data_IF_166400112573
#
_entry.id   IF_166400112573
#
_cell.length_a   1.000
_cell.length_b   1.000
_cell.length_c   1.000
_cell.angle_alpha   90.00
_cell.angle_beta   90.00
_cell.angle_gamma   90.00
#
_symmetry.space_group_name_H-M   'P 1'
#
loop_
_entity.id
_entity.type
_entity.pdbx_description
1 polymer ?
#
# COMPACT_ATOMS: atom_id res chain seq x y z
N UNK A 1 -17.99 -21.02 -0.67
CA UNK A 1 -18.74 -20.18 -1.68
C UNK A 1 -17.77 -19.47 -1.94
N UNK A 2 -17.30 -18.97 -3.23
CA UNK A 2 -16.40 -18.01 -3.59
C UNK A 2 -17.43 -17.03 -3.17
N UNK A 3 -16.90 -16.17 -1.90
CA UNK A 3 -17.27 -15.13 -1.35
C UNK A 3 -17.26 -13.64 -2.55
N UNK A 4 -16.39 -13.75 -3.31
CA UNK A 4 -15.38 -12.31 -3.31
C UNK A 4 -15.31 -12.86 -4.75
N UNK A 5 -15.55 -13.32 -5.81
CA UNK A 5 -15.46 -13.02 -7.22
C UNK A 5 -16.24 -11.60 -7.94
N UNK A 6 -17.47 -11.80 -7.71
CA UNK A 6 -18.17 -10.31 -7.96
C UNK A 6 -17.93 -8.98 -7.42
N UNK A 7 -16.94 -9.04 -6.60
CA UNK A 7 -16.51 -7.73 -5.64
C UNK A 7 -15.27 -7.64 -6.57
N UNK A 8 -14.30 -8.65 -6.92
CA UNK A 8 -12.81 -8.35 -7.37
C UNK A 8 -13.07 -7.88 -8.76
N UNK A 9 -13.83 -8.72 -9.42
CA UNK A 9 -14.12 -8.00 -10.61
C UNK A 9 -14.14 -6.71 -11.21
N UNK A 10 -15.45 -5.91 -10.28
CA UNK A 10 -15.49 -4.87 -10.04
C UNK A 10 -14.30 -3.87 -9.43
N UNK A 11 -12.90 -4.38 -8.93
CA UNK A 11 -12.31 -3.88 -8.66
C UNK A 11 -10.79 -4.23 -9.30
N UNK A 12 -10.77 -4.36 -10.41
CA UNK A 12 -10.28 -4.80 -11.49
C UNK A 12 -9.04 -3.62 -11.88
N UNK A 13 -10.24 -2.21 -11.96
CA UNK A 13 -9.16 -1.57 -12.25
C UNK A 13 -7.97 -0.59 -11.50
N UNK A 14 -8.89 -0.97 -10.33
CA UNK A 14 -7.86 0.07 -9.52
C UNK A 14 -6.97 -1.10 -8.52
N UNK A 15 -7.02 -2.62 -8.55
CA UNK A 15 -6.71 -3.12 -8.15
C UNK A 15 -5.19 -3.50 -9.37
N UNK A 16 -5.40 -3.49 -10.85
CA UNK A 16 -4.55 -4.15 -11.61
C UNK A 16 -3.63 -2.89 -11.67
N UNK A 17 -4.55 -1.47 -12.15
CA UNK A 17 -3.95 -0.11 -12.89
C UNK A 17 -3.80 1.15 -11.97
N UNK A 18 -4.35 0.97 -10.38
CA UNK A 18 -4.23 1.87 -9.63
C UNK A 18 -4.89 3.09 -9.92
N UNK A 19 -6.14 3.01 -10.55
CA UNK A 19 -7.07 3.46 -11.21
C UNK A 19 -8.10 3.99 -9.44
N UNK A 20 -7.49 5.12 -9.34
CA UNK A 20 -8.36 6.02 -8.16
C UNK A 20 -8.78 7.19 -9.25
N UNK A 21 -9.79 8.00 -7.98
CA UNK A 21 -9.95 9.58 -8.87
C UNK A 21 -9.85 10.42 -8.29
N UNK A 22 -9.93 11.96 -8.88
CA UNK A 22 -9.83 13.04 -8.50
C UNK A 22 -11.37 14.03 -8.18
N UNK A 23 -11.12 14.50 -7.45
CA UNK A 23 -12.27 15.68 -7.44
C UNK A 23 -12.27 17.32 -8.20
N UNK A 24 -12.65 16.82 -8.90
CA UNK A 24 -12.80 18.51 -9.69
C UNK A 24 -13.39 19.77 -8.99
N UNK A 25 -13.81 19.62 -7.82
CA UNK A 25 -13.90 20.80 -6.89
C UNK A 25 -12.72 21.22 -6.06
N UNK A 26 -11.75 20.49 -5.77
CA UNK A 26 -11.00 20.85 -5.03
C UNK A 26 -9.80 19.92 -5.16
N UNK A 27 -9.63 19.40 -6.42
CA UNK A 27 -8.17 18.42 -6.99
C UNK A 27 -7.64 17.24 -5.99
N UNK A 28 -8.21 17.26 -4.68
CA UNK A 28 -7.87 15.84 -4.15
C UNK A 28 -8.11 14.78 -4.99
N UNK A 29 -7.01 13.59 -4.86
CA UNK A 29 -7.03 12.32 -4.99
C UNK A 29 -7.37 11.34 -4.29
N UNK A 30 -8.22 10.22 -4.79
CA UNK A 30 -8.66 9.55 -3.76
C UNK A 30 -8.55 8.14 -4.66
N UNK A 31 -8.22 7.29 -3.62
CA UNK A 31 -7.66 5.70 -3.77
C UNK A 31 -8.12 4.76 -2.44
N UNK A 32 -9.58 4.19 -2.68
CA UNK A 32 -9.46 3.61 -3.82
C UNK A 32 -10.87 4.91 -4.16
N UNK A 33 -11.02 4.60 -5.70
CA UNK A 33 -12.01 5.76 -5.85
C UNK A 33 -13.13 5.92 -5.26
N UNK A 34 -13.79 7.10 -5.36
CA UNK A 34 -14.95 7.54 -4.15
C UNK A 34 -16.37 8.07 -5.47
N UNK A 35 -17.20 7.77 -4.87
CA UNK A 35 -18.39 8.33 -5.90
C UNK A 35 -18.87 9.71 -5.34
N UNK A 36 -18.14 10.44 -4.16
CA UNK A 36 -17.89 11.78 -3.63
C UNK A 36 -17.05 11.80 -2.73
N UNK A 37 -16.59 13.20 -2.46
CA UNK A 37 -15.24 13.61 -1.94
C UNK A 37 -16.17 13.82 -0.65
N UNK A 38 -15.54 13.24 0.20
CA UNK A 38 -15.41 13.82 1.82
C UNK A 38 -15.44 15.32 2.04
N UNK A 39 -14.73 16.39 1.63
CA UNK A 39 -14.37 17.31 1.93
C UNK A 39 -15.45 18.22 1.31
N UNK A 40 -15.57 17.91 -0.13
CA UNK A 40 -16.95 18.67 -0.99
C UNK A 40 -18.03 17.97 -0.65
N UNK A 41 -18.11 16.99 -0.63
CA UNK A 41 -19.80 16.31 -0.28
C UNK A 41 -20.50 16.65 -1.54
N UNK A 42 -21.85 16.85 -1.88
CA UNK A 42 -22.59 17.38 -2.77
C UNK A 42 -21.84 17.91 -4.15
N UNK A 43 -21.24 18.77 -3.76
CA UNK A 43 -20.25 19.72 -4.87
C UNK A 43 -19.79 19.06 -5.70
N UNK A 44 -19.04 17.69 -5.38
CA UNK A 44 -18.15 16.78 -6.30
C UNK A 44 -18.70 15.78 -6.70
N UNK A 45 -20.48 15.87 -6.76
CA UNK A 45 -21.34 14.64 -7.38
C UNK A 45 -21.05 15.39 -8.73
N UNK A 46 -20.82 14.49 -9.58
CA UNK A 46 -20.60 14.56 -11.59
C UNK A 46 -19.43 15.30 -11.93
N UNK A 47 -18.43 15.31 -10.81
CA UNK A 47 -16.92 16.17 -10.83
C UNK A 47 -15.85 14.98 -10.12
N UNK A 48 -16.30 14.05 -9.60
CA UNK A 48 -15.24 12.87 -9.83
C UNK A 48 -14.44 12.27 -11.08
N UNK A 49 -13.59 12.55 -11.34
CA UNK A 49 -13.06 12.11 -12.54
C UNK A 49 -12.03 10.76 -12.43
N UNK A 50 -12.24 9.87 -13.41
CA UNK A 50 -10.71 8.84 -13.29
C UNK A 50 -9.27 9.86 -13.58
N UNK A 51 -8.58 8.83 -12.86
CA UNK A 51 -6.70 9.09 -12.12
C UNK A 51 -6.42 7.91 -11.61
N UNK A 52 -5.76 7.52 -12.82
CA UNK A 52 -4.39 6.44 -13.39
C UNK A 52 -3.40 7.14 -11.83
N UNK A 53 -3.00 6.55 -10.76
CA UNK A 53 -1.72 6.92 -9.85
C UNK A 53 0.05 6.41 -10.90
N UNK A 54 0.44 6.70 -10.55
CA UNK A 54 1.51 6.36 -11.14
C UNK A 54 2.16 5.57 -10.18
N UNK A 55 1.39 4.83 -9.47
CA UNK A 55 2.21 3.43 -7.93
C UNK A 55 3.54 4.02 -7.23
N UNK A 56 4.05 4.61 -7.50
CA UNK A 56 5.14 5.50 -6.70
C UNK A 56 4.86 5.89 -5.61
N UNK A 57 5.41 5.64 -4.50
CA UNK A 57 5.23 6.21 -3.23
C UNK A 57 6.41 6.03 -1.95
N UNK A 58 6.09 6.22 -0.52
CA UNK A 58 6.88 5.78 0.36
C UNK A 58 6.04 5.29 1.66
N UNK A 59 7.40 4.46 2.68
CA UNK A 59 6.92 4.06 3.40
C UNK A 59 6.24 4.85 4.61
N UNK A 60 5.22 5.03 5.19
CA UNK A 60 4.39 6.05 6.12
C UNK A 60 4.80 5.08 7.68
N UNK A 61 4.36 3.57 7.72
CA UNK A 61 5.11 2.88 8.58
C UNK A 61 4.71 0.93 7.93
N UNK A 62 4.90 0.49 8.96
CA UNK A 62 5.14 -1.10 8.58
C UNK A 62 5.22 -1.84 9.94
N UNK A 63 4.57 -3.40 9.18
CA UNK A 63 4.80 -4.39 10.50
C UNK A 63 5.20 -5.71 9.88
N UNK A 64 5.76 -6.84 10.37
CA UNK A 64 6.53 -7.94 9.80
C UNK A 64 5.90 -9.00 10.60
N UNK A 65 4.91 -9.70 9.56
CA UNK A 65 4.04 -10.56 9.73
C UNK A 65 4.85 -12.12 9.91
N UNK A 66 5.00 -12.48 11.03
CA UNK A 66 5.39 -13.67 11.40
C UNK A 66 4.81 -15.02 11.60
N UNK A 67 3.00 -14.74 11.46
CA UNK A 67 2.68 -15.67 11.59
C UNK A 67 1.51 -15.24 10.53
N UNK A 68 1.31 -16.04 9.44
CA UNK A 68 0.23 -15.87 8.46
C UNK A 68 -1.48 -16.57 8.25
N UNK A 69 -1.81 -16.42 8.04
CA UNK A 69 -3.27 -17.15 7.79
C UNK A 69 -2.70 -18.10 6.74
N UNK A 70 -3.21 -19.11 6.68
CA UNK A 70 -3.01 -20.52 6.08
C UNK A 70 -2.65 -20.60 4.84
N UNK A 71 -3.28 -19.45 3.83
CA UNK A 71 -3.06 -19.11 2.79
C UNK A 71 -1.92 -18.41 2.20
N UNK A 72 -1.12 -17.74 3.15
CA UNK A 72 0.15 -16.77 3.32
C UNK A 72 1.50 -17.44 3.79
N UNK A 73 1.03 -18.74 5.07
CA UNK A 73 2.03 -19.22 5.90
C UNK A 73 3.74 -19.46 5.00
N UNK A 74 3.31 -19.86 3.41
CA UNK A 74 4.91 -19.62 2.46
C UNK A 74 5.51 -18.49 2.62
N UNK A 75 4.86 -17.41 2.95
CA UNK A 75 5.35 -16.01 2.44
C UNK A 75 6.14 -15.50 4.06
N UNK A 76 5.59 -16.08 4.90
CA UNK A 76 6.07 -15.59 6.22
C UNK A 76 8.06 -15.85 6.36
N UNK A 77 8.79 -14.79 7.00
CA UNK A 77 7.70 -13.55 7.47
C UNK A 77 7.86 -12.67 5.90
N UNK A 78 6.99 -12.02 6.00
CA UNK A 78 6.64 -10.43 5.38
C UNK A 78 5.94 -9.44 5.85
N UNK A 79 6.94 -8.20 4.87
CA UNK A 79 6.47 -7.08 5.36
C UNK A 79 4.93 -7.05 4.81
N UNK A 80 3.84 -6.06 5.81
CA UNK A 80 3.16 -5.17 5.20
C UNK A 80 3.46 -3.83 5.50
N UNK A 81 2.89 -2.88 5.17
CA UNK A 81 3.52 -1.51 4.78
C UNK A 81 1.88 -0.33 4.59
N UNK A 82 1.91 0.72 5.35
CA UNK A 82 1.46 1.80 5.13
C UNK A 82 1.79 2.63 3.49
N UNK A 83 1.89 2.73 2.85
CA UNK A 83 2.49 3.96 1.54
C UNK A 83 1.80 5.27 1.42
N UNK A 84 2.32 6.13 1.63
CA UNK A 84 1.82 7.29 0.75
C UNK A 84 2.17 7.45 -0.11
N UNK A 85 1.33 7.38 -1.61
CA UNK A 85 1.52 7.70 -2.68
C UNK A 85 1.91 8.91 -3.08
N UNK A 86 2.76 8.92 -3.86
CA UNK A 86 3.01 10.97 -4.56
C UNK A 86 1.89 11.68 -4.88
N UNK A 87 0.59 11.25 -5.27
CA UNK A 87 -0.64 11.92 -5.49
C UNK A 87 -1.49 12.15 -3.96
N UNK A 88 -0.99 11.34 -2.90
CA UNK A 88 -1.56 11.74 -2.11
C UNK A 88 -2.45 10.61 -0.76
N UNK A 89 -3.01 9.62 -1.75
CA UNK A 89 -3.59 9.22 -1.29
C UNK A 89 -2.89 7.77 -0.29
N UNK A 90 -3.29 6.98 0.56
CA UNK A 90 -2.57 5.97 1.78
C UNK A 90 -3.23 4.58 1.11
N UNK A 91 -2.26 3.76 1.09
CA UNK A 91 -2.54 2.45 0.86
C UNK A 91 -2.09 1.31 1.60
N UNK A 92 -2.66 0.03 2.10
CA UNK A 92 -2.29 -0.70 2.44
C UNK A 92 -1.69 -1.74 2.03
N UNK A 93 -0.29 -2.09 1.67
CA UNK A 93 0.50 -3.71 0.70
C UNK A 93 1.67 -3.79 1.61
N UNK A 94 1.39 -5.05 0.87
CA UNK A 94 3.09 -6.37 1.34
C UNK A 94 3.95 -5.46 0.49
N UNK A 95 5.01 -5.05 0.64
CA UNK A 95 6.52 -5.02 0.48
C UNK A 95 6.89 -6.67 -0.11
N UNK A 96 7.44 -6.67 -1.21
CA UNK A 96 8.27 -8.02 -2.11
C UNK A 96 9.49 -7.81 -2.53
N UNK A 97 9.73 -8.59 -2.95
CA UNK A 97 11.81 -9.04 -3.40
C UNK A 97 12.43 -8.05 -2.47
N UNK A 98 12.71 -7.96 -1.10
CA UNK A 98 13.47 -7.05 -0.40
C UNK A 98 14.04 -8.00 0.86
N UNK A 99 14.94 -7.73 1.31
CA UNK A 99 14.96 -8.44 2.96
C UNK A 99 14.26 -7.70 4.10
N UNK A 100 13.52 -7.78 4.86
CA UNK A 100 12.65 -7.31 5.82
C UNK A 100 13.60 -6.54 6.70
N UNK A 101 14.72 -6.32 7.07
CA UNK A 101 15.39 -5.42 7.56
C UNK A 101 15.96 -4.15 6.67
N UNK A 102 15.66 -4.44 5.00
CA UNK A 102 15.67 -3.17 4.16
C UNK A 102 14.53 -2.49 4.25
N UNK A 103 13.35 -3.03 5.20
CA UNK A 103 11.79 -2.13 5.20
C UNK A 103 12.22 -1.30 6.29
N UNK A 104 12.36 -0.16 6.06
CA UNK A 104 12.41 1.08 7.18
C UNK A 104 10.74 2.25 6.67
N UNK A 105 11.02 3.14 7.51
CA UNK A 105 10.34 4.49 7.38
C UNK A 105 10.74 5.28 6.52
N UNK A 106 10.00 5.76 5.47
CA UNK A 106 10.58 6.73 4.97
C UNK A 106 11.19 6.36 3.48
N UNK A 107 11.20 4.65 3.36
CA UNK A 107 11.85 4.28 2.28
C UNK A 107 11.15 4.35 0.68
N UNK A 108 11.66 4.61 -0.35
CA UNK A 108 10.60 5.04 -1.39
C UNK A 108 10.25 3.47 -1.93
N UNK A 109 8.81 3.68 -2.89
CA UNK A 109 8.73 2.11 -2.81
C UNK A 109 7.99 2.28 -4.46
N UNK A 110 7.96 1.43 -5.18
CA UNK A 110 7.25 1.58 -6.65
C UNK A 110 6.16 0.39 -6.53
N UNK A 111 5.09 0.66 -7.17
CA UNK A 111 3.32 -0.88 -7.48
C UNK A 111 4.21 -1.94 -8.45
N UNK A 112 3.92 -3.09 -8.13
CA UNK A 112 4.22 -4.12 -9.37
C UNK A 112 2.54 -4.93 -9.21
N UNK A 113 2.94 -5.43 -10.17
CA UNK A 113 1.85 -6.66 -10.59
C UNK A 113 1.74 -8.34 -9.60
N UNK A 114 1.34 -8.61 -8.99
CA UNK A 114 1.36 -10.35 -8.23
C UNK A 114 -0.03 -10.70 -7.94
N UNK A 115 0.42 -11.66 -7.90
CA UNK A 115 -0.83 -12.86 -7.36
C UNK A 115 -1.02 -12.33 -5.61
N UNK A 116 -2.58 -12.21 -5.27
CA UNK A 116 -2.27 -11.79 -4.24
C UNK A 116 -3.04 -13.12 -3.03
N UNK A 117 -4.28 -13.28 -3.71
CA UNK A 117 -4.83 -14.78 -3.31
C UNK A 117 -5.71 -15.69 -4.67
N UNK A 118 -5.60 -16.76 -4.09
CA UNK A 118 -5.95 -17.97 -4.77
C UNK A 118 -7.50 -18.69 -3.76
N UNK A 119 -8.65 -18.69 -4.69
CA UNK A 119 -9.72 -18.96 -3.55
C UNK A 119 -9.59 -20.19 -3.71
N UNK A 120 -8.89 -21.31 -2.59
CA UNK A 120 -8.64 -22.49 -2.56
C UNK A 120 -7.72 -23.50 -3.95
N UNK A 121 -8.48 -24.67 -3.94
CA UNK A 121 -7.56 -24.93 -4.76
C UNK A 121 -8.01 -25.17 -6.72
N UNK A 122 -9.32 -24.33 -6.75
CA UNK A 122 -10.37 -25.12 -7.88
C UNK A 122 -10.53 -23.65 -8.33
N UNK A 123 -10.43 -22.53 -7.23
CA UNK A 123 -11.22 -21.19 -7.77
C UNK A 123 -10.72 -19.91 -8.06
N UNK A 124 -11.14 -18.57 -8.36
CA UNK A 124 -9.88 -17.81 -8.73
C UNK A 124 -8.97 -17.47 -8.39
N UNK A 125 -8.09 -16.92 -9.33
CA UNK A 125 -6.96 -16.41 -8.88
C UNK A 125 -6.87 -14.73 -8.65
N UNK A 126 -6.88 -14.18 -7.50
CA UNK A 126 -7.02 -12.83 -7.74
C UNK A 126 -5.15 -11.87 -7.79
N UNK A 127 -5.19 -11.50 -8.31
CA UNK A 127 -4.05 -10.50 -8.46
C UNK A 127 -3.81 -8.80 -8.11
N UNK A 128 -3.33 -8.33 -8.04
CA UNK A 128 -3.57 -7.07 -7.73
C UNK A 128 -1.92 -6.25 -7.40
N UNK A 129 -1.84 -5.13 -6.56
CA UNK A 129 -0.63 -4.03 -6.17
C UNK A 129 0.20 -4.75 -5.13
N UNK A 130 1.88 -4.98 -5.48
CA UNK A 130 2.16 -5.38 -4.35
C UNK A 130 3.24 -4.22 -4.35
N UNK A 131 4.40 -4.23 -3.28
CA UNK A 131 5.20 -2.65 -3.76
C UNK A 131 6.80 -3.56 -3.84
N UNK A 132 7.55 -2.90 -4.14
CA UNK A 132 9.29 -3.49 -4.25
C UNK A 132 10.01 -1.72 -3.57
N UNK A 133 10.59 -2.32 -3.01
CA UNK A 133 11.96 -0.96 -2.88
C UNK A 133 12.42 -0.73 -4.08
N UNK A 134 12.68 0.79 -4.26
CA UNK A 134 13.54 1.52 -5.24
C UNK A 134 14.63 1.68 -5.03
N UNK A 135 15.93 0.67 -5.24
CA UNK A 135 17.15 0.76 -5.36
C UNK A 135 18.09 1.80 -5.20
N UNK A 136 17.20 2.93 -5.77
CA UNK A 136 17.72 3.88 -6.36
C UNK A 136 18.29 5.40 -5.31
N UNK A 137 17.84 4.94 -3.83
CA UNK A 137 17.40 5.59 -3.17
C UNK A 137 17.35 4.71 -1.68
N UNK A 138 18.00 4.12 -1.01
CA UNK A 138 18.23 3.66 0.42
C UNK A 138 18.54 5.34 0.65
N UNK A 139 17.76 5.96 1.66
CA UNK A 139 17.93 7.36 2.83
C UNK A 139 18.10 6.47 3.32
N UNK A 140 19.63 7.24 4.22
CA UNK A 140 20.14 6.63 5.25
C UNK A 140 18.95 7.28 6.41
N UNK A 141 18.69 6.12 7.20
CA UNK A 141 17.70 6.25 8.66
C UNK A 141 18.72 6.61 9.28
N UNK A 142 19.32 7.49 10.15
CA UNK A 142 20.22 7.78 11.25
C UNK A 142 19.01 7.80 12.36
N UNK A 143 19.04 6.87 13.32
CA UNK A 143 18.10 6.67 14.49
C UNK A 143 19.05 7.64 14.74
N UNK A 144 17.86 8.74 15.48
CA UNK A 144 18.14 10.23 16.68
C UNK A 144 17.69 9.33 17.61
N UNK A 145 18.96 9.15 18.51
CA UNK A 145 18.59 8.14 20.01
C UNK A 145 19.09 6.87 19.85
N UNK A 146 20.39 6.80 19.71
CA UNK A 146 20.69 5.42 20.38
C UNK A 146 22.42 5.60 20.52
N UNK A 147 22.67 5.11 21.79
CA UNK A 147 23.79 5.09 21.83
C UNK A 147 24.64 4.20 21.02
N UNK A 148 26.33 4.04 21.35
CA UNK A 148 26.86 2.96 20.46
C UNK A 148 26.70 1.71 21.38
N UNK A 149 25.97 1.73 22.15
CA UNK A 149 25.72 -0.21 22.65
C UNK A 149 24.30 0.04 22.43
N UNK A 150 23.27 0.37 21.71
CA UNK A 150 22.01 0.17 21.09
C UNK A 150 20.74 0.00 22.27
N UNK A 151 21.45 0.88 23.35
CA UNK A 151 20.11 1.68 24.26
C UNK A 151 19.68 2.65 24.45
N UNK A 152 18.31 3.06 24.63
CA UNK A 152 17.56 4.54 24.33
C UNK A 152 17.56 5.04 25.64
N UNK A 153 18.27 6.32 25.20
CA UNK A 153 18.94 7.72 25.99
C UNK A 153 17.57 8.20 26.56
N UNK A 154 17.37 8.60 27.70
CA UNK A 154 16.31 8.62 28.53
C UNK A 154 15.47 10.23 27.92
N UNK A 155 14.29 9.85 27.81
CA UNK A 155 13.24 11.04 27.99
C UNK A 155 13.00 11.93 29.01
N UNK A 156 13.84 12.53 29.62
CA UNK A 156 13.50 13.52 30.40
C UNK A 156 12.38 14.81 30.54
N UNK A 157 11.74 14.74 31.20
CA UNK A 157 10.31 15.09 31.56
C UNK A 157 9.67 16.34 30.80
#
# INVERSE_FOLDING_TARGET
MPKDVPRFWREIPQRYNLIGNQCGSCDKVFFPPRVSCPYCRRKSIGKMTEKKLSGNGEIVTYSILHVGPEDFENQVPYPIAIIQLDEGPRITAQIIDCDINDVKIGIRVKSTFRKIQQDGNTGAIYYGYKFLICKDKVAKYEPENLDESGNIVSIER
#
